data_IF_412171707475
#
_entry.id   IF_412171707475
#
_cell.length_a   1.000
_cell.length_b   1.000
_cell.length_c   1.000
_cell.angle_alpha   90.00
_cell.angle_beta   90.00
_cell.angle_gamma   90.00
#
_symmetry.space_group_name_H-M   'P 1'
#
loop_
_entity.id
_entity.type
_entity.pdbx_description
1 polymer ?
#
# COMPACT_ATOMS: atom_id res chain seq x y z
N UNK A 1 -4.90 -14.02 -1.80
CA UNK A 1 -4.47 -12.79 -1.07
C UNK A 1 -2.82 -13.34 -1.78
N UNK A 2 -2.48 -12.27 -2.71
CA UNK A 2 -0.86 -12.11 -2.57
C UNK A 2 -0.28 -11.27 -1.39
N UNK A 3 0.52 -11.87 -0.95
CA UNK A 3 1.56 -10.91 -0.47
C UNK A 3 2.81 -10.95 -1.28
N UNK A 4 2.94 -9.30 -1.72
CA UNK A 4 4.17 -8.93 -2.29
C UNK A 4 4.87 -7.91 -1.06
N UNK A 5 5.80 -8.36 -0.82
CA UNK A 5 6.74 -7.47 0.19
C UNK A 5 7.76 -6.21 -0.38
N UNK A 6 7.13 -5.29 -0.50
CA UNK A 6 8.03 -4.53 -1.47
C UNK A 6 8.44 -3.49 -0.59
N UNK A 7 10.02 -3.61 -0.77
CA UNK A 7 10.81 -2.27 -0.31
C UNK A 7 10.58 -1.11 -0.71
N UNK A 8 9.85 -0.27 -0.31
CA UNK A 8 9.88 1.28 -1.41
C UNK A 8 11.03 1.81 -0.24
N UNK A 9 11.91 2.88 -1.19
CA UNK A 9 12.97 3.75 -0.48
C UNK A 9 12.42 5.02 -0.29
N UNK A 10 11.51 5.70 -0.44
CA UNK A 10 11.44 7.01 -1.00
C UNK A 10 10.70 7.42 0.42
N UNK A 11 10.79 6.80 1.51
CA UNK A 11 10.38 7.53 2.65
C UNK A 11 11.55 7.56 3.51
N UNK A 12 11.68 8.88 4.12
CA UNK A 12 13.03 9.27 5.22
C UNK A 12 13.41 8.36 6.22
N UNK A 13 13.10 6.79 6.34
CA UNK A 13 13.36 6.11 7.35
C UNK A 13 13.89 4.87 6.96
N UNK A 14 15.49 4.36 7.89
CA UNK A 14 15.62 2.66 7.72
C UNK A 14 14.54 1.21 7.58
N UNK A 15 13.47 1.73 7.46
CA UNK A 15 12.10 0.94 7.10
C UNK A 15 11.44 1.10 6.22
N UNK A 16 11.61 0.05 5.03
CA UNK A 16 10.56 -0.24 4.02
C UNK A 16 9.40 -0.41 4.15
N UNK A 17 8.63 -0.22 3.71
CA UNK A 17 7.32 -0.22 3.70
C UNK A 17 6.69 -1.95 3.53
N UNK A 18 5.33 -1.85 4.26
CA UNK A 18 5.01 -3.80 3.65
C UNK A 18 3.75 -3.13 2.14
N UNK A 19 4.25 -3.86 0.76
CA UNK A 19 3.03 -3.48 0.08
C UNK A 19 2.26 -4.94 0.08
N UNK A 20 1.26 -4.65 -0.18
CA UNK A 20 0.15 -5.91 -0.44
C UNK A 20 -0.75 -5.80 -1.62
N UNK A 21 -0.42 -6.55 -2.41
CA UNK A 21 -1.37 -6.43 -3.78
C UNK A 21 -2.73 -7.31 -3.76
N UNK A 22 -3.81 -6.84 -4.76
CA UNK A 22 -4.91 -7.33 -4.98
C UNK A 22 -5.47 -7.20 -6.20
N UNK A 23 -5.95 -8.18 -6.51
CA UNK A 23 -6.49 -8.07 -8.02
C UNK A 23 -7.81 -7.29 -8.56
N UNK A 24 -8.49 -6.78 -7.91
CA UNK A 24 -9.80 -6.14 -7.47
C UNK A 24 -9.69 -5.06 -6.24
N UNK A 25 -10.16 -3.81 -7.35
CA UNK A 25 -10.30 -2.44 -5.97
C UNK A 25 -11.25 -2.77 -5.24
N UNK A 26 -12.05 -3.17 -5.16
CA UNK A 26 -12.98 -3.26 -4.08
C UNK A 26 -11.80 -4.16 -2.78
N UNK A 27 -11.40 -5.16 -3.05
CA UNK A 27 -10.47 -5.66 -2.34
C UNK A 27 -9.40 -4.71 -1.38
N UNK A 28 -9.28 -4.31 -2.46
CA UNK A 28 -8.12 -2.98 -1.87
C UNK A 28 -8.58 -2.11 -0.77
N UNK A 29 -9.83 -1.66 -0.97
CA UNK A 29 -10.54 -0.65 0.07
C UNK A 29 -11.01 -1.80 1.03
N UNK A 30 -11.79 -2.77 0.55
CA UNK A 30 -12.12 -3.67 2.35
C UNK A 30 -11.05 -3.84 3.20
N UNK A 31 -9.82 -4.31 2.41
CA UNK A 31 -8.97 -5.07 3.38
C UNK A 31 -8.02 -4.13 3.66
N UNK A 32 -7.84 -2.54 3.56
CA UNK A 32 -7.33 -1.77 3.82
C UNK A 32 -7.81 -1.00 4.95
N UNK A 33 -9.81 -0.89 5.22
CA UNK A 33 -10.40 -0.79 6.09
C UNK A 33 -10.40 -1.58 7.33
N UNK A 34 -10.69 -2.74 6.76
CA UNK A 34 -10.43 -4.09 7.61
C UNK A 34 -9.42 -4.14 8.63
N UNK A 35 -7.96 -3.67 8.05
CA UNK A 35 -6.46 -3.77 8.59
C UNK A 35 -6.70 -2.69 9.61
N UNK A 36 -7.11 -1.14 8.76
CA UNK A 36 -6.92 -0.32 9.73
C UNK A 36 -7.65 -0.42 11.40
N UNK A 37 -8.82 -1.02 10.71
CA UNK A 37 -9.66 -0.82 12.13
C UNK A 37 -9.39 -2.36 12.78
N UNK A 38 -8.79 -3.36 12.53
CA UNK A 38 -8.34 -3.88 13.49
C UNK A 38 -7.21 -3.77 14.24
N UNK A 39 -6.25 -3.25 13.24
CA UNK A 39 -5.61 -2.19 14.42
C UNK A 39 -5.54 -1.01 15.33
N UNK A 40 -6.89 -0.39 15.43
CA UNK A 40 -6.78 0.56 15.88
C UNK A 40 -6.36 2.00 15.27
N UNK A 41 -6.20 2.26 13.75
CA UNK A 41 -5.31 2.84 13.03
C UNK A 41 -5.49 3.54 12.46
N UNK A 42 -5.36 4.33 12.10
CA UNK A 42 -5.81 5.54 11.05
C UNK A 42 -5.38 5.37 9.91
N UNK A 43 -6.58 5.21 8.96
CA UNK A 43 -6.44 4.95 7.44
C UNK A 43 -5.86 6.31 6.72
N UNK A 44 -5.19 5.76 5.75
CA UNK A 44 -4.34 7.07 5.59
C UNK A 44 -3.01 7.35 5.88
N UNK A 45 -2.65 7.20 7.19
CA UNK A 45 -1.32 7.23 7.90
C UNK A 45 -0.63 6.25 8.54
N UNK A 46 -1.00 5.28 9.23
CA UNK A 46 -0.10 4.22 9.38
C UNK A 46 -0.70 2.79 8.52
N UNK A 47 -1.67 2.58 7.77
CA UNK A 47 -2.39 2.10 6.96
C UNK A 47 -3.07 2.79 5.74
N UNK A 48 -2.50 2.24 4.41
CA UNK A 48 -2.97 3.18 3.35
C UNK A 48 -3.05 2.09 2.44
N UNK A 49 -3.55 2.55 1.26
CA UNK A 49 -3.96 2.08 -0.27
C UNK A 49 -3.77 3.39 -1.04
N UNK A 50 -3.69 2.43 -1.92
CA UNK A 50 -3.31 3.05 -3.35
C UNK A 50 -3.90 2.48 -4.93
N UNK A 51 -4.69 2.69 -5.78
CA UNK A 51 -5.75 2.34 -6.54
C UNK A 51 -5.11 3.38 -7.93
N UNK A 52 -6.01 2.81 -9.07
CA UNK A 52 -5.76 3.58 -10.44
C UNK A 52 -6.34 5.34 -10.06
N UNK A 53 -7.17 5.78 -9.56
CA UNK A 53 -8.08 6.70 -9.46
C UNK A 53 -7.97 7.18 -7.85
N UNK A 54 -7.64 6.70 -6.71
CA UNK A 54 -7.46 7.25 -5.38
C UNK A 54 -6.36 6.93 -4.75
N UNK A 55 -5.82 7.56 -3.59
CA UNK A 55 -4.39 7.48 -2.93
C UNK A 55 -4.49 7.91 -1.68
N UNK A 56 -4.76 6.89 -1.35
CA UNK A 56 -4.41 7.51 0.45
C UNK A 56 -3.74 6.81 1.03
N UNK A 57 -2.43 7.22 1.26
CA UNK A 57 -1.10 7.34 1.62
C UNK A 57 -0.02 8.44 2.43
N UNK A 58 -0.08 8.42 3.96
CA UNK A 58 0.09 9.36 4.25
C UNK A 58 2.12 9.17 4.75
N UNK A 59 2.70 10.05 5.27
CA UNK A 59 4.29 9.96 5.55
C UNK A 59 4.89 9.19 6.43
N UNK A 60 3.57 8.54 7.33
CA UNK A 60 4.39 7.34 8.33
C UNK A 60 3.70 5.87 7.56
N UNK A 61 3.23 6.15 6.38
CA UNK A 61 2.60 4.44 6.42
C UNK A 61 3.82 3.46 6.29
N UNK A 62 2.78 2.66 7.11
CA UNK A 62 3.82 1.10 7.37
C UNK A 62 3.44 0.26 6.60
N UNK A 63 2.04 -0.01 5.86
CA UNK A 63 1.60 -0.67 5.50
C UNK A 63 0.80 0.05 4.07
N UNK A 64 0.95 -0.74 2.90
CA UNK A 64 0.42 -0.24 1.85
C UNK A 64 -0.35 -1.11 1.19
N UNK A 65 -1.54 -1.43 0.53
CA UNK A 65 -2.80 -2.11 -0.12
C UNK A 65 -2.85 -1.22 -1.74
N UNK A 66 -2.30 -2.56 -2.29
CA UNK A 66 -2.75 -1.77 -3.66
C UNK A 66 -3.48 -2.90 -4.77
N UNK A 67 -3.54 -1.92 -5.75
CA UNK A 67 -3.92 -3.08 -7.28
C UNK A 67 -2.30 -3.38 -7.78
N UNK A 68 -2.39 -4.68 -8.66
CA UNK A 68 -1.76 -5.25 -9.12
C UNK A 68 -0.87 -4.33 -10.60
N UNK A 69 -1.83 -3.38 -10.77
CA UNK A 69 -1.48 -2.51 -11.75
C UNK A 69 -0.65 -1.25 -11.43
N UNK A 70 -0.90 -0.89 -10.14
CA UNK A 70 0.10 0.03 -9.34
C UNK A 70 1.27 -0.46 -8.88
N UNK A 71 1.30 -2.08 -8.33
CA UNK A 71 2.45 -2.24 -8.32
C UNK A 71 3.20 -2.61 -9.74
N UNK A 72 2.57 -3.37 -10.80
CA UNK A 72 3.41 -3.12 -12.26
C UNK A 72 4.20 -1.94 -12.46
N UNK A 73 3.49 -0.54 -11.61
CA UNK A 73 4.01 1.09 -12.29
C UNK A 73 4.92 0.97 -11.27
N UNK A 74 5.23 0.65 -10.27
CA UNK A 74 6.06 1.40 -9.35
C UNK A 74 7.57 0.19 -9.18
N UNK A 75 7.53 -1.05 -9.87
CA UNK A 75 8.12 -1.39 -9.80
C UNK A 75 9.11 -1.14 -11.57
N UNK A 76 8.12 -0.58 -12.32
CA UNK A 76 8.75 -0.35 -13.73
C UNK A 76 9.49 1.10 -13.72
N UNK A 77 9.23 2.06 -12.53
CA UNK A 77 9.94 3.44 -12.06
C UNK A 77 11.20 3.03 -11.32
N UNK A 78 11.12 1.86 -10.55
CA UNK A 78 12.29 1.12 -10.04
C UNK A 78 13.36 0.85 -10.73
N UNK A 79 13.06 0.64 -11.95
CA UNK A 79 13.80 0.12 -12.61
C UNK A 79 14.80 0.55 -13.76
N UNK A 80 14.83 2.34 -13.67
CA UNK A 80 15.36 3.08 -14.19
C UNK A 80 16.13 3.95 -13.70
#
# INVERSE_FOLDING_TARGET
>A
MEFCCVKHSDYNATKGIIGISQSHHVAVLATAKRVAYELGLRLGKEVGFQVRHDKRVGSSCSIKFMTDGILLRETQVFNR
#
